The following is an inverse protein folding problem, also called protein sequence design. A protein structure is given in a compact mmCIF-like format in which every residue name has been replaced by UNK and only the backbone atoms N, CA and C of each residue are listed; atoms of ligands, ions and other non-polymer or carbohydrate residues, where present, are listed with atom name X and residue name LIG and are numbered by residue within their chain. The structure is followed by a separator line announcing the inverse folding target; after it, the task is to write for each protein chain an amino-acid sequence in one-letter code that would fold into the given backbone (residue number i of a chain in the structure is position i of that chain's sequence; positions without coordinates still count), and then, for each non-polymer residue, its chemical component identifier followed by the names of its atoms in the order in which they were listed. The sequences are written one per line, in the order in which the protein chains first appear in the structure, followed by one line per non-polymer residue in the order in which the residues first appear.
data_IF_129314929910
#
_entry.id   IF_129314929910
#
_cell.length_a   1.000
_cell.length_b   1.000
_cell.length_c   1.000
_cell.angle_alpha   90.00
_cell.angle_beta   90.00
_cell.angle_gamma   90.00
#
_symmetry.space_group_name_H-M   'P 1'
#
loop_
_entity.id
_entity.type
_entity.pdbx_description
1 polymer ?
#
# COMPACT_ATOMS: atom_id res chain seq x y z
N UNK A 1 17.12 2.96 -25.55
CA UNK A 1 16.29 3.96 -23.89
C UNK A 1 14.76 4.02 -24.19
N UNK A 2 14.30 3.97 -22.81
CA UNK A 2 12.76 4.29 -22.63
C UNK A 2 12.51 6.01 -21.70
N UNK A 3 11.15 6.16 -21.92
CA UNK A 3 11.14 7.40 -21.14
C UNK A 3 9.93 7.57 -20.67
N UNK A 4 9.41 7.89 -19.75
CA UNK A 4 8.39 8.77 -19.05
C UNK A 4 6.74 9.16 -19.65
N UNK A 5 5.80 9.07 -19.80
CA UNK A 5 5.30 10.36 -20.63
C UNK A 5 4.57 10.92 -19.06
N UNK A 6 4.81 12.31 -19.32
CA UNK A 6 4.38 13.23 -17.89
C UNK A 6 2.76 13.21 -18.30
N UNK A 7 1.97 14.03 -17.74
CA UNK A 7 0.16 14.19 -17.71
C UNK A 7 0.37 15.69 -18.38
N UNK A 8 2.10 16.00 -18.34
CA UNK A 8 1.73 17.65 -19.23
C UNK A 8 1.96 17.47 -21.07
N UNK A 9 2.00 16.06 -20.72
CA UNK A 9 2.43 15.52 -22.25
C UNK A 9 4.07 15.43 -22.77
N UNK A 10 4.77 16.13 -22.15
CA UNK A 10 5.91 15.71 -21.61
C UNK A 10 6.80 14.73 -21.66
N UNK A 11 7.79 14.04 -22.22
CA UNK A 11 8.81 13.35 -21.75
C UNK A 11 9.67 13.32 -20.82
N UNK A 12 10.47 12.32 -20.04
CA UNK A 12 11.28 12.59 -18.82
C UNK A 12 11.61 11.83 -18.68
N UNK A 13 12.99 11.09 -18.49
CA UNK A 13 13.50 9.65 -18.14
C UNK A 13 13.34 9.30 -17.03
N UNK A 14 13.44 8.20 -16.79
CA UNK A 14 12.71 6.92 -16.26
C UNK A 14 13.43 7.02 -14.62
N UNK A 15 14.19 7.75 -14.18
CA UNK A 15 14.58 7.88 -12.90
C UNK A 15 13.21 9.47 -12.43
N UNK A 16 12.56 10.14 -13.21
CA UNK A 16 11.75 10.91 -12.68
C UNK A 16 10.12 10.81 -12.07
N UNK A 17 10.04 9.38 -12.21
CA UNK A 17 8.42 8.68 -11.45
C UNK A 17 8.26 9.66 -10.72
N UNK A 18 8.99 9.95 -9.02
CA UNK A 18 8.56 10.63 -8.51
C UNK A 18 7.97 12.01 -9.08
N UNK A 19 8.77 12.94 -10.21
CA UNK A 19 7.89 14.15 -10.31
C UNK A 19 7.05 13.57 -11.82
N UNK A 20 7.43 12.85 -12.69
CA UNK A 20 6.38 12.57 -13.86
C UNK A 20 5.54 10.91 -14.03
N UNK A 21 4.61 11.39 -13.04
CA UNK A 21 3.53 9.53 -13.45
C UNK A 21 2.05 9.93 -13.93
N UNK A 22 1.43 9.21 -14.26
CA UNK A 22 0.37 9.25 -14.65
C UNK A 22 -0.54 9.58 -13.66
N UNK A 23 -0.48 8.80 -13.03
CA UNK A 23 -1.06 9.10 -11.02
C UNK A 23 -0.53 8.48 -9.69
N UNK A 24 -0.77 9.32 -8.88
CA UNK A 24 -0.72 8.53 -7.64
C UNK A 24 -1.66 7.49 -7.10
N UNK A 25 -1.47 6.01 -7.38
CA UNK A 25 -2.81 5.31 -6.49
C UNK A 25 -2.34 4.93 -5.40
N UNK A 26 -3.78 5.49 -4.56
CA UNK A 26 -3.19 4.96 -3.27
C UNK A 26 -3.35 3.96 -2.52
N UNK A 27 -2.36 3.81 -1.46
CA UNK A 27 -2.64 2.11 -0.70
C UNK A 27 -3.39 1.60 -0.99
N UNK A 28 -3.90 0.25 -0.90
CA UNK A 28 -5.34 -0.67 -0.36
C UNK A 28 -5.41 -0.07 1.07
N UNK A 29 -6.72 0.00 1.46
CA UNK A 29 -7.56 0.57 2.82
C UNK A 29 -8.24 -0.95 3.50
N UNK A 30 -8.75 -1.25 4.31
CA UNK A 30 -9.12 -2.16 5.04
C UNK A 30 -10.09 -1.29 5.75
N UNK A 31 -12.02 -1.33 5.37
CA UNK A 31 -12.76 -1.06 5.45
C UNK A 31 -13.52 -1.97 7.01
N UNK A 32 -14.35 -0.82 7.51
CA UNK A 32 -14.78 -0.96 8.79
C UNK A 32 -16.01 -0.40 8.23
N UNK A 33 -17.52 -1.13 9.32
CA UNK A 33 -18.61 -0.58 9.28
C UNK A 33 -18.84 0.95 9.89
N UNK A 34 -19.68 1.47 9.31
CA UNK A 34 -19.92 2.69 9.65
C UNK A 34 -20.69 3.06 10.61
N UNK A 35 -21.23 2.18 11.39
CA UNK A 35 -22.08 1.96 12.62
C UNK A 35 -20.94 1.25 13.54
N UNK A 36 -19.71 0.92 13.11
CA UNK A 36 -18.97 0.72 14.41
C UNK A 36 -17.94 1.59 15.28
N UNK A 37 -17.83 1.67 16.61
CA UNK A 37 -17.51 2.71 17.38
C UNK A 37 -16.07 3.14 17.07
N UNK A 38 -15.71 4.11 17.75
CA UNK A 38 -14.12 4.19 17.50
C UNK A 38 -13.11 3.40 18.02
N UNK A 39 -13.82 3.15 19.16
CA UNK A 39 -12.83 1.89 19.99
C UNK A 39 -12.78 0.95 19.36
N UNK A 40 -13.90 0.08 18.75
CA UNK A 40 -13.70 -1.07 17.82
C UNK A 40 -12.23 -0.64 16.49
N UNK A 41 -12.16 0.22 16.10
CA UNK A 41 -11.72 0.26 15.20
C UNK A 41 -10.32 0.75 15.36
N UNK A 42 -9.80 0.89 17.03
CA UNK A 42 -8.56 1.29 17.02
C UNK A 42 -8.20 -0.07 17.63
N UNK A 43 -9.44 -1.21 18.18
CA UNK A 43 -8.92 -2.73 18.50
C UNK A 43 -8.62 -3.39 17.24
N UNK A 44 -9.08 -3.04 16.43
CA UNK A 44 -8.89 -3.74 14.46
C UNK A 44 -7.21 -3.18 14.18
N UNK A 45 -7.42 -2.20 14.42
CA UNK A 45 -5.94 -1.58 14.00
C UNK A 45 -4.59 -2.04 15.08
N UNK A 46 -5.21 -2.26 16.38
CA UNK A 46 -3.80 -2.49 17.22
C UNK A 46 -3.61 -3.92 17.03
N UNK A 47 -5.00 -5.08 16.58
CA UNK A 47 -4.83 -6.33 15.98
C UNK A 47 -3.98 -6.56 15.08
N UNK A 48 -4.32 -5.82 13.98
CA UNK A 48 -3.52 -5.85 12.99
C UNK A 48 -1.73 -5.19 13.10
N UNK A 49 -1.77 -4.22 14.13
CA UNK A 49 -0.43 -3.56 14.20
C UNK A 49 0.14 -4.59 14.75
N UNK A 50 -0.09 -5.13 15.54
CA UNK A 50 0.74 -6.78 16.09
C UNK A 50 0.70 -7.72 15.28
N UNK A 51 -0.47 -8.06 14.91
CA UNK A 51 -0.14 -9.18 13.73
C UNK A 51 1.24 -8.75 12.71
N UNK A 52 1.23 -7.64 11.72
CA UNK A 52 2.32 -7.16 11.55
C UNK A 52 3.42 -7.36 12.11
N UNK A 53 3.94 -6.91 13.25
CA UNK A 53 4.94 -7.16 14.02
C UNK A 53 5.42 -8.59 14.59
N UNK A 54 4.33 -9.75 14.41
CA UNK A 54 5.06 -11.49 14.63
C UNK A 54 4.87 -11.76 13.18
N UNK A 55 3.94 -11.20 12.27
CA UNK A 55 4.04 -11.95 10.49
C UNK A 55 4.42 -11.24 9.61
N UNK A 56 4.83 -9.96 9.62
CA UNK A 56 5.18 -9.17 8.49
C UNK A 56 6.59 -9.57 7.88
N UNK A 57 7.35 -10.68 8.66
CA UNK A 57 8.34 -10.88 7.75
C UNK A 57 8.37 -12.14 7.36
N UNK A 58 9.11 -12.64 5.78
CA UNK A 58 8.73 -13.76 5.12
C UNK A 58 9.94 -14.73 5.80
N UNK A 59 10.31 -14.59 6.40
CA UNK A 59 11.25 -15.48 7.12
C UNK A 59 9.94 -16.80 8.52
N UNK A 60 8.56 -16.30 8.55
CA UNK A 60 7.74 -16.94 9.00
C UNK A 60 6.70 -17.55 8.38
N UNK A 61 6.16 -18.79 8.97
CA UNK A 61 5.63 -19.97 7.88
C UNK A 61 4.19 -19.02 7.83
N UNK A 62 2.97 -18.23 8.66
CA UNK A 62 1.99 -17.27 7.89
C UNK A 62 2.91 -16.17 7.48
N UNK A 63 2.67 -15.22 6.78
CA UNK A 63 3.18 -14.42 5.84
C UNK A 63 1.64 -13.57 6.06
N UNK A 64 1.52 -12.12 6.27
CA UNK A 64 0.42 -11.44 5.48
C UNK A 64 0.83 -10.13 5.03
N UNK A 65 2.12 -10.11 3.86
CA UNK A 65 2.45 -9.67 2.73
C UNK A 65 2.96 -10.04 1.29
N UNK A 66 2.68 -11.66 1.65
CA UNK A 66 3.05 -12.28 0.55
C UNK A 66 1.75 -12.89 0.31
N UNK A 67 0.88 -12.32 -0.88
CA UNK A 67 -0.18 -12.77 -1.71
C UNK A 67 -0.59 -11.57 -2.87
N UNK A 68 0.42 -10.77 -3.49
CA UNK A 68 0.07 -10.01 -4.94
C UNK A 68 0.83 -10.20 -5.63
N UNK A 69 2.26 -11.48 -5.88
CA UNK A 69 2.59 -12.37 -6.77
C UNK A 69 2.29 -13.32 -6.82
N UNK A 70 1.20 -13.66 -7.34
CA UNK A 70 0.94 -14.73 -8.17
C UNK A 70 -0.37 -14.27 -9.23
#
# INVERSE_FOLDING_TARGET
DFELLCKNGTRKTIEAYKSCHLLRVPARVLMTSSLLPDLDRLYIWNMLNFAQQLFGSDTYVFIFYVCFYL
#
